data_IF_399880131937
#
_entry.id   IF_399880131937
#
_cell.length_a   1.000
_cell.length_b   1.000
_cell.length_c   1.000
_cell.angle_alpha   90.00
_cell.angle_beta   90.00
_cell.angle_gamma   90.00
#
_symmetry.space_group_name_H-M   'P 1'
#
loop_
_entity.id
_entity.type
_entity.pdbx_description
1 polymer ?
#
# COMPACT_ATOMS: atom_id res chain seq x y z
N UNK A 1 24.60 -3.68 -12.25
CA UNK A 1 23.42 -2.75 -11.59
C UNK A 1 22.87 -3.37 -10.23
N UNK A 2 23.20 -3.52 -9.29
CA UNK A 2 22.71 -4.29 -8.75
C UNK A 2 22.49 -3.71 -7.23
N UNK A 3 23.19 -3.23 -6.50
CA UNK A 3 22.32 -2.08 -5.51
C UNK A 3 21.74 -1.36 -5.37
N UNK A 4 20.94 -0.83 -6.49
CA UNK A 4 19.64 0.29 -6.13
C UNK A 4 18.84 -0.60 -5.65
N UNK A 5 18.12 -1.99 -5.69
CA UNK A 5 17.21 -2.65 -5.24
C UNK A 5 17.64 -2.84 -3.91
N UNK A 6 18.56 -3.49 -3.46
CA UNK A 6 19.09 -3.97 -2.11
C UNK A 6 18.80 -2.63 -1.12
N UNK A 7 19.25 -1.68 -1.98
CA UNK A 7 19.19 -0.19 -0.77
C UNK A 7 17.64 -0.06 -0.77
N UNK A 8 16.74 -0.24 -1.75
CA UNK A 8 15.28 -0.18 -1.40
C UNK A 8 14.90 -1.32 -0.30
N UNK A 9 14.95 -2.55 -0.74
CA UNK A 9 14.53 -3.50 0.58
C UNK A 9 14.39 -3.07 2.11
N UNK A 10 15.66 -2.19 1.87
CA UNK A 10 15.91 -2.05 3.88
C UNK A 10 15.72 -0.50 3.65
N UNK A 11 14.95 0.40 3.32
CA UNK A 11 15.34 1.56 3.30
C UNK A 11 13.97 1.75 4.85
N UNK A 12 14.40 2.10 5.75
CA UNK A 12 13.52 2.18 6.98
C UNK A 12 12.39 2.92 6.88
N UNK A 13 12.30 4.19 5.85
CA UNK A 13 11.62 5.15 5.25
C UNK A 13 10.54 4.40 4.34
N UNK A 14 10.80 3.51 3.76
CA UNK A 14 9.82 2.56 2.52
C UNK A 14 9.23 1.91 3.56
N UNK A 15 9.42 0.89 4.26
CA UNK A 15 9.08 -0.10 5.19
C UNK A 15 7.71 0.63 5.79
N UNK A 16 8.84 1.71 6.46
CA UNK A 16 7.46 2.49 7.77
C UNK A 16 6.08 3.10 6.70
N UNK A 17 6.49 3.77 5.54
CA UNK A 17 5.07 3.61 4.99
C UNK A 17 4.21 2.81 3.87
N UNK A 18 5.29 1.34 4.02
CA UNK A 18 4.43 0.12 3.29
C UNK A 18 3.22 -0.27 4.47
N UNK A 19 3.56 0.02 6.28
CA UNK A 19 3.58 -0.44 7.36
C UNK A 19 2.38 0.51 7.44
N UNK A 20 2.28 1.82 7.29
CA UNK A 20 1.26 2.99 7.52
C UNK A 20 0.24 2.49 6.74
N UNK A 21 0.47 2.19 5.04
CA UNK A 21 -0.49 1.79 4.03
C UNK A 21 -1.29 0.51 4.51
N UNK A 22 -0.41 -0.26 4.34
CA UNK A 22 -1.27 -1.62 5.25
C UNK A 22 -2.35 -1.17 6.25
N UNK A 23 -1.02 -0.84 7.29
CA UNK A 23 -2.93 -0.45 8.02
C UNK A 23 -3.97 -0.07 7.74
N UNK A 24 -3.70 1.24 7.04
CA UNK A 24 -4.91 1.73 6.39
C UNK A 24 -5.97 1.07 5.53
N UNK A 25 -5.48 0.34 5.01
CA UNK A 25 -5.93 -0.47 3.74
C UNK A 25 -6.53 -1.46 4.92
N UNK A 26 -5.87 -2.13 5.43
CA UNK A 26 -6.64 -3.32 6.75
C UNK A 26 -7.94 -2.78 7.44
N UNK A 27 -7.57 -1.78 8.07
CA UNK A 27 -8.67 -0.83 8.71
C UNK A 27 -9.72 -0.38 7.85
N UNK A 28 -9.77 -0.46 6.98
CA UNK A 28 -10.60 0.33 5.97
C UNK A 28 -11.01 -1.15 5.87
N UNK A 29 -11.01 -2.61 4.63
CA UNK A 29 -11.14 -3.81 4.58
C UNK A 29 -12.02 -4.65 5.36
N UNK A 30 -11.54 -4.47 7.10
CA UNK A 30 -12.34 -4.44 8.41
C UNK A 30 -13.59 -4.13 7.61
N UNK A 31 -14.02 -3.21 7.64
CA UNK A 31 -15.39 -2.65 7.96
C UNK A 31 -16.42 -2.90 6.29
N UNK A 32 -15.82 -3.59 5.12
CA UNK A 32 -16.28 -4.18 4.35
C UNK A 32 -16.15 -5.56 4.08
N UNK A 33 -15.24 -6.17 4.42
CA UNK A 33 -15.25 -7.80 4.64
C UNK A 33 -13.96 -8.10 5.69
N UNK A 34 -14.46 -8.41 6.61
CA UNK A 34 -13.92 -8.77 7.91
C UNK A 34 -13.17 -10.32 7.69
N UNK A 35 -13.54 -10.66 7.04
CA UNK A 35 -12.69 -12.33 6.81
C UNK A 35 -11.05 -12.12 5.67
N UNK A 36 -11.82 -10.93 5.04
CA UNK A 36 -10.54 -10.75 4.04
C UNK A 36 -9.40 -9.94 4.64
N UNK A 37 -10.03 -8.79 6.11
CA UNK A 37 -8.95 -8.13 6.38
C UNK A 37 -7.96 -9.41 7.18
N UNK A 38 -8.90 -10.00 8.20
CA UNK A 38 -8.35 -11.10 8.90
C UNK A 38 -7.31 -12.17 8.36
N UNK A 39 -7.75 -12.59 7.03
CA UNK A 39 -6.62 -13.46 6.38
C UNK A 39 -5.54 -12.70 5.84
N UNK A 40 -5.75 -11.33 5.37
CA UNK A 40 -4.29 -10.24 5.18
C UNK A 40 -3.91 -9.69 6.06
N UNK A 41 -4.59 -9.79 7.36
CA UNK A 41 -3.69 -9.23 8.59
C UNK A 41 -2.51 -10.41 9.09
N UNK A 42 -2.79 -11.41 9.43
CA UNK A 42 -2.12 -12.81 9.70
C UNK A 42 -0.96 -12.83 8.54
N UNK A 43 -1.41 -12.80 7.16
CA UNK A 43 -0.14 -13.14 6.12
C UNK A 43 0.84 -11.64 6.56
N UNK A 44 0.17 -10.33 7.15
CA UNK A 44 1.08 -9.19 7.29
C UNK A 44 2.29 -9.65 8.25
N UNK A 45 1.56 -10.13 9.37
CA UNK A 45 2.12 -10.27 10.52
C UNK A 45 3.28 -11.69 10.13
N UNK A 46 2.84 -12.54 9.34
CA UNK A 46 3.91 -13.58 9.32
C UNK A 46 5.26 -12.86 8.08
N UNK A 47 5.21 -10.90 8.12
CA UNK A 47 6.00 -11.23 6.99
C UNK A 47 5.38 -11.33 5.35
N UNK A 48 4.40 -11.87 5.34
CA UNK A 48 3.67 -12.20 3.49
C UNK A 48 2.48 -11.70 3.08
N UNK A 49 2.43 -10.99 2.52
CA UNK A 49 0.87 -10.85 2.06
C UNK A 49 0.68 -12.13 0.76
N UNK A 50 -0.75 -13.02 0.78
CA UNK A 50 -0.92 -13.54 -0.19
C UNK A 50 -0.97 -12.83 -1.71
N UNK A 51 -1.05 -13.39 -2.89
CA UNK A 51 -1.38 -13.06 -4.09
C UNK A 51 -2.11 -11.90 -4.24
N UNK A 52 -3.86 -12.52 -3.46
CA UNK A 52 -4.65 -11.90 -3.52
C UNK A 52 -4.79 -10.01 -2.66
N UNK A 53 -4.54 -10.49 -1.61
CA UNK A 53 -4.10 -9.31 -0.68
C UNK A 53 -2.97 -8.56 -0.77
N UNK A 54 -2.04 -8.83 -1.53
CA UNK A 54 -1.09 -8.29 -2.60
C UNK A 54 -1.62 -7.51 -3.66
N UNK A 55 -2.85 -8.08 -4.54
CA UNK A 55 -2.75 -7.46 -5.66
C UNK A 55 -4.19 -6.32 -4.73
N UNK A 56 -5.07 -6.33 -3.56
CA UNK A 56 -5.95 -6.06 -3.18
C UNK A 56 -5.36 -4.68 -3.01
N UNK A 57 -4.11 -4.56 -2.58
CA UNK A 57 -3.76 -3.81 -1.73
C UNK A 57 -3.38 -2.56 -2.56
N UNK A 58 -2.21 -3.10 -3.81
CA UNK A 58 -1.92 -2.56 -4.83
C UNK A 58 -3.34 -1.49 -5.37
N UNK A 59 -4.18 -2.07 -5.53
CA UNK A 59 -6.02 -2.11 -6.03
C UNK A 59 -6.12 -0.59 -5.40
N UNK A 60 -5.88 -0.96 -4.04
CA UNK A 60 -6.54 0.29 -3.52
C UNK A 60 -5.71 1.64 -3.29
N UNK A 61 -3.76 1.21 -2.87
CA UNK A 61 -3.45 2.47 -3.06
C UNK A 61 -3.35 3.24 -4.43
N UNK A 62 -3.73 2.57 -5.59
CA UNK A 62 -3.83 2.83 -6.66
C UNK A 62 -4.92 3.87 -7.06
N UNK A 63 -6.38 3.37 -6.63
CA UNK A 63 -7.74 3.83 -6.20
C UNK A 63 -7.82 5.13 -5.70
N UNK A 64 -6.60 5.62 -4.59
CA UNK A 64 -6.77 6.47 -3.65
C UNK A 64 -5.43 7.14 -3.53
N UNK A 65 -4.84 7.34 -4.55
CA UNK A 65 -3.83 8.50 -5.05
C UNK A 65 -4.67 9.95 -5.10
N UNK A 66 -4.14 10.61 -3.85
CA UNK A 66 -4.58 11.62 -3.58
C UNK A 66 -3.79 13.44 -3.86
N UNK A 67 -2.80 12.63 -4.18
CA UNK A 67 -1.26 13.83 -4.41
C UNK A 67 -1.17 13.57 -5.98
N UNK A 68 -2.15 13.67 -6.80
CA UNK A 68 -1.79 13.92 -8.34
C UNK A 68 -1.96 15.55 -7.82
N UNK A 69 -1.38 16.54 -8.45
CA UNK A 69 -1.12 17.75 -8.00
C UNK A 69 -1.52 18.82 -8.94
N UNK A 70 -2.83 18.67 -8.73
CA UNK A 70 -4.12 19.30 -9.33
C UNK A 70 -4.66 20.46 -8.65
N UNK A 71 -4.36 21.84 -8.81
CA UNK A 71 -4.85 23.11 -8.33
C UNK A 71 -6.38 22.71 -7.27
N UNK A 72 -6.27 23.91 -6.43
CA UNK A 72 -7.37 24.33 -5.49
C UNK A 72 -8.93 24.19 -5.57
N UNK A 73 -9.21 23.88 -7.23
CA UNK A 73 -10.44 23.83 -7.47
C UNK A 73 -11.42 22.57 -8.62
N UNK A 74 -11.17 21.39 -7.68
CA UNK A 74 -11.87 20.20 -7.84
C UNK A 74 -12.12 19.17 -7.30
N UNK A 75 -13.48 19.37 -7.16
CA UNK A 75 -14.44 18.16 -6.09
C UNK A 75 -14.85 17.73 -4.48
N UNK A 76 -15.17 17.29 -4.49
CA UNK A 76 -15.48 16.87 -2.80
C UNK A 76 -14.20 16.12 -2.36
N UNK A 77 -13.19 16.65 -1.41
CA UNK A 77 -12.04 16.06 -0.83
C UNK A 77 -12.92 14.92 -0.32
N UNK A 78 -12.48 13.38 -0.64
CA UNK A 78 -12.81 12.33 -0.17
C UNK A 78 -11.55 12.07 1.11
N UNK A 79 -12.22 12.55 2.50
CA UNK A 79 -11.77 11.91 3.55
C UNK A 79 -11.22 10.88 3.87
N UNK A 80 -10.41 9.98 2.92
CA UNK A 80 -9.35 8.77 3.61
C UNK A 80 -8.89 9.12 4.39
N UNK A 81 -8.69 7.86 5.64
CA UNK A 81 -7.74 7.97 6.63
C UNK A 81 -6.30 8.54 6.53
N UNK A 82 -5.78 8.62 5.37
CA UNK A 82 -4.72 8.69 4.89
C UNK A 82 -4.28 9.43 3.43
N UNK A 83 -3.55 10.53 3.52
CA UNK A 83 -2.98 11.07 2.44
C UNK A 83 -2.09 9.99 1.61
N UNK A 84 -2.66 9.62 0.19
CA UNK A 84 -1.37 8.27 -0.57
C UNK A 84 -0.81 9.41 -1.59
N UNK A 85 0.48 9.35 -1.79
CA UNK A 85 1.46 10.55 -2.47
C UNK A 85 1.59 9.26 -3.98
N UNK A 86 1.48 10.06 -5.20
CA UNK A 86 2.31 9.02 -6.13
C UNK A 86 3.60 7.95 -5.59
N UNK A 87 4.83 8.60 -4.83
CA UNK A 87 5.76 8.34 -4.71
C UNK A 87 5.25 6.72 -3.29
N UNK A 88 4.34 7.14 -2.59
CA UNK A 88 3.91 5.90 -1.60
C UNK A 88 3.06 4.47 -2.21
N UNK A 89 2.45 5.18 -3.34
CA UNK A 89 2.05 3.84 -4.08
C UNK A 89 3.44 3.06 -4.77
N UNK A 90 4.02 3.96 -5.68
CA UNK A 90 5.28 3.36 -6.15
C UNK A 90 6.24 2.50 -4.93
N UNK A 91 6.27 3.02 -3.76
CA UNK A 91 7.21 2.34 -2.58
C UNK A 91 5.81 1.23 -2.25
N UNK A 92 5.16 1.02 -2.37
CA UNK A 92 4.28 -0.58 -2.19
C UNK A 92 4.08 -1.11 -3.25
N UNK A 93 4.13 -1.02 -4.51
CA UNK A 93 4.45 -1.49 -5.68
C UNK A 93 5.85 -2.06 -5.77
N UNK A 94 7.05 -1.13 -5.01
CA UNK A 94 8.09 -1.70 -5.07
C UNK A 94 8.33 -2.84 -4.10
N UNK A 95 7.99 -2.50 -3.02
CA UNK A 95 8.02 -3.86 -2.02
C UNK A 95 7.12 -4.81 -2.09
N UNK A 96 5.93 -4.75 -3.32
CA UNK A 96 5.41 -6.11 -3.27
C UNK A 96 6.19 -6.78 -4.46
N UNK A 97 6.79 -6.39 -5.31
CA UNK A 97 7.47 -7.06 -6.46
C UNK A 97 8.58 -7.19 -5.99
N UNK A 98 9.56 -6.90 -5.36
CA UNK A 98 10.07 -7.69 -4.27
C UNK A 98 10.10 -8.69 -3.39
N UNK A 99 8.81 -9.20 -3.29
CA UNK A 99 8.21 -10.34 -2.71
C UNK A 99 7.66 -11.15 -3.76
N UNK A 100 8.08 -11.21 -4.87
CA UNK A 100 7.67 -11.80 -5.89
C UNK A 100 6.20 -11.77 -6.75
N UNK A 101 5.55 -10.58 -5.94
CA UNK A 101 4.03 -10.34 -7.07
C UNK A 101 4.05 -9.48 -8.04
N UNK A 102 3.26 -10.03 -8.88
CA UNK A 102 3.16 -8.84 -10.19
C UNK A 102 1.52 -7.92 -9.67
N UNK A 103 2.97 -6.88 -10.00
CA UNK A 103 1.32 -5.57 -9.45
C UNK A 103 2.07 -4.44 -10.42
#
# INVERSE_FOLDING_TARGET
>A
MSDERVRQENDPAGRRTVARLVAAWLAETERHAPEAAGRAREGWERGALSEQAAQDLATWVTARVTDTGFTEDEGPYVAGAVRITPSDKDTVHAWLRARGHAV
#
